data_IF_408757677083
#
_entry.id   IF_408757677083
#
_cell.length_a   1.000
_cell.length_b   1.000
_cell.length_c   1.000
_cell.angle_alpha   90.00
_cell.angle_beta   90.00
_cell.angle_gamma   90.00
#
_symmetry.space_group_name_H-M   'P 1'
#
loop_
_entity.id
_entity.type
_entity.pdbx_description
1 polymer ?
#
# COMPACT_ATOMS: atom_id res chain seq x y z
N UNK A 1 -3.32 36.21 18.69
CA UNK A 1 -2.84 34.23 19.48
C UNK A 1 -4.17 33.71 18.58
N UNK A 2 -5.01 33.67 19.50
CA UNK A 2 -6.32 32.93 18.79
C UNK A 2 -6.80 33.11 17.69
N UNK A 3 -6.89 34.28 16.49
CA UNK A 3 -7.66 33.72 15.39
C UNK A 3 -6.47 33.46 14.28
N UNK A 4 -4.78 33.16 14.85
CA UNK A 4 -3.83 32.31 14.42
C UNK A 4 -4.30 31.00 14.25
N UNK A 5 -4.35 30.63 15.58
CA UNK A 5 -4.78 29.29 16.20
C UNK A 5 -6.02 28.58 15.38
N UNK A 6 -7.11 29.43 15.81
CA UNK A 6 -8.23 29.06 14.86
C UNK A 6 -8.08 28.78 13.12
N UNK A 7 -7.28 29.54 12.52
CA UNK A 7 -7.28 29.33 11.10
C UNK A 7 -5.96 28.12 10.85
N UNK A 8 -5.26 27.72 11.77
CA UNK A 8 -4.43 26.49 11.49
C UNK A 8 -5.96 25.54 11.97
N UNK A 9 -6.06 25.23 12.67
CA UNK A 9 -7.30 24.30 13.32
C UNK A 9 -8.22 23.98 12.41
N UNK A 10 -8.84 24.92 11.65
CA UNK A 10 -9.57 25.03 10.25
C UNK A 10 -9.06 24.30 9.30
N UNK A 11 -7.95 24.82 9.31
CA UNK A 11 -6.82 23.79 7.99
C UNK A 11 -6.37 22.85 8.37
N UNK A 12 -6.20 22.16 9.81
CA UNK A 12 -5.99 20.68 9.86
C UNK A 12 -7.70 20.06 9.57
N UNK A 13 -8.73 20.68 10.14
CA UNK A 13 -10.01 20.01 9.96
C UNK A 13 -10.14 19.44 8.82
N UNK A 14 -10.26 20.51 7.77
CA UNK A 14 -10.26 20.54 6.63
C UNK A 14 -9.61 19.53 5.89
N UNK A 15 -8.09 19.21 6.43
CA UNK A 15 -7.01 18.39 6.03
C UNK A 15 -7.39 16.38 6.26
N UNK A 16 -7.91 16.71 7.30
CA UNK A 16 -8.66 15.02 7.75
C UNK A 16 -9.78 15.32 7.17
N UNK A 17 -10.40 15.95 6.49
CA UNK A 17 -11.85 15.45 6.18
C UNK A 17 -11.68 15.60 4.41
N UNK A 18 -10.62 15.82 4.04
CA UNK A 18 -10.29 15.64 2.43
C UNK A 18 -9.40 14.28 2.28
N UNK A 19 -8.44 13.90 3.87
CA UNK A 19 -8.71 12.15 3.88
C UNK A 19 -9.61 11.77 3.71
N UNK A 20 -10.80 11.81 4.60
CA UNK A 20 -11.57 11.19 5.33
C UNK A 20 -12.41 10.92 4.16
N UNK A 21 -12.73 12.01 3.47
CA UNK A 21 -13.20 11.65 1.80
C UNK A 21 -12.87 11.11 0.41
N UNK A 22 -13.25 10.55 -0.13
CA UNK A 22 -12.87 9.39 -1.20
C UNK A 22 -12.81 10.22 -2.63
N UNK A 23 -11.85 11.48 -2.27
CA UNK A 23 -11.92 12.27 -3.41
C UNK A 23 -10.60 12.25 -4.12
N UNK A 24 -10.11 12.50 -5.36
CA UNK A 24 -8.90 12.64 -6.32
C UNK A 24 -8.04 13.35 -5.81
N UNK A 25 -8.70 14.57 -4.77
CA UNK A 25 -7.68 15.73 -3.81
C UNK A 25 -7.06 14.81 -2.54
N UNK A 26 -7.49 13.44 -2.06
CA UNK A 26 -7.11 12.82 -1.23
C UNK A 26 -5.42 12.01 -1.44
N UNK A 27 -5.29 11.98 -2.71
CA UNK A 27 -3.80 11.18 -3.74
C UNK A 27 -3.01 12.79 -3.75
N UNK A 28 -3.19 13.68 -4.14
CA UNK A 28 -2.58 15.26 -4.28
C UNK A 28 -1.72 15.16 -2.70
N UNK A 29 -2.54 15.42 -1.68
CA UNK A 29 -2.82 15.63 -0.07
C UNK A 29 -1.45 14.58 0.55
N UNK A 30 -1.87 13.43 -0.15
CA UNK A 30 -0.94 12.49 0.10
C UNK A 30 0.84 12.49 -0.50
N UNK A 31 0.55 12.89 -1.59
CA UNK A 31 1.88 13.02 -2.15
C UNK A 31 2.83 14.04 -1.80
N UNK A 32 1.97 15.34 -0.75
CA UNK A 32 2.44 16.41 -0.25
C UNK A 32 3.24 15.96 0.80
N UNK A 33 2.03 15.28 1.52
CA UNK A 33 2.72 14.97 3.04
C UNK A 33 3.56 13.89 2.65
N UNK A 34 3.97 12.93 1.67
CA UNK A 34 4.79 12.16 1.16
C UNK A 34 6.37 13.31 1.45
N UNK A 35 6.50 14.03 0.37
CA UNK A 35 6.79 14.96 0.04
C UNK A 35 7.97 15.34 1.05
N UNK A 36 7.08 16.09 2.28
CA UNK A 36 7.62 17.08 3.11
C UNK A 36 8.47 15.80 4.05
N UNK A 37 7.74 14.64 4.34
CA UNK A 37 8.28 13.22 5.38
C UNK A 37 9.03 12.45 4.72
N UNK A 38 9.83 12.59 3.62
CA UNK A 38 10.56 11.68 2.85
C UNK A 38 12.31 11.73 3.28
N UNK A 39 12.38 13.06 4.14
CA UNK A 39 13.66 13.23 4.64
C UNK A 39 13.99 13.57 6.37
N UNK A 40 14.18 14.33 6.63
CA UNK A 40 14.97 14.10 8.26
C UNK A 40 13.23 14.88 9.01
N UNK A 41 12.40 14.65 8.39
CA UNK A 41 10.92 14.99 8.84
C UNK A 41 10.68 14.32 10.20
N UNK A 42 10.78 13.01 9.99
CA UNK A 42 10.36 12.55 11.15
C UNK A 42 11.43 12.86 12.67
N UNK A 43 12.71 13.19 12.76
CA UNK A 43 13.01 14.03 13.64
C UNK A 43 12.54 15.58 13.98
N UNK A 44 12.35 15.89 13.00
CA UNK A 44 11.65 17.45 13.45
C UNK A 44 10.12 17.73 13.54
N UNK A 45 9.68 16.69 13.11
CA UNK A 45 7.98 16.27 13.74
C UNK A 45 7.95 15.95 15.38
N UNK A 46 9.27 14.93 15.42
CA UNK A 46 9.50 14.50 17.17
C UNK A 46 9.64 15.52 18.19
N UNK A 47 10.94 16.53 18.03
CA UNK A 47 11.27 17.73 18.74
C UNK A 47 10.56 18.88 18.07
N UNK A 48 9.62 18.85 17.04
CA UNK A 48 8.25 20.07 17.15
C UNK A 48 7.58 20.19 18.53
N UNK A 49 6.75 18.27 18.33
CA UNK A 49 6.04 18.10 19.31
C UNK A 49 6.44 17.94 20.40
N UNK A 50 6.99 17.76 21.05
CA UNK A 50 7.97 17.73 21.98
C UNK A 50 7.92 19.21 23.00
N UNK A 51 8.18 19.94 21.99
CA UNK A 51 8.69 21.81 22.35
C UNK A 51 7.11 22.27 22.30
N UNK A 52 5.92 21.84 21.51
CA UNK A 52 5.00 22.32 21.97
C UNK A 52 4.33 21.70 23.15
N UNK A 53 4.56 20.99 23.30
CA UNK A 53 3.83 19.73 24.27
C UNK A 53 4.71 20.40 25.64
N UNK A 54 5.20 20.83 25.80
CA UNK A 54 6.67 21.64 26.73
C UNK A 54 5.71 23.25 27.08
N UNK A 55 5.35 23.72 25.92
CA UNK A 55 4.65 24.80 26.19
C UNK A 55 3.20 24.73 26.45
N UNK A 56 2.58 23.73 26.41
CA UNK A 56 1.32 23.30 26.59
C UNK A 56 1.35 23.14 27.92
N UNK A 57 1.93 22.56 28.67
CA UNK A 57 2.41 22.14 30.11
C UNK A 57 2.84 23.54 31.07
N UNK A 58 3.30 24.26 30.43
CA UNK A 58 3.84 25.91 30.91
C UNK A 58 2.59 26.80 30.36
N UNK A 59 2.05 26.82 29.91
CA UNK A 59 0.47 26.86 29.84
C UNK A 59 -0.96 26.48 30.91
N UNK A 60 -0.72 25.25 30.65
CA UNK A 60 -1.67 24.93 32.08
C UNK A 60 -1.23 25.14 33.54
N UNK A 61 0.45 25.28 33.63
CA UNK A 61 1.01 25.84 35.13
C UNK A 61 0.51 27.36 35.61
N UNK A 62 0.16 27.94 34.12
CA UNK A 62 -0.25 29.57 34.93
C UNK A 62 -1.45 29.23 34.75
N UNK A 63 -2.27 28.30 34.17
CA UNK A 63 -3.45 28.67 34.66
C UNK A 63 -4.11 28.01 35.88
N UNK A 64 -2.99 27.06 36.19
CA UNK A 64 -3.17 26.99 38.16
C UNK A 64 -2.78 27.62 38.80
N UNK A 65 -1.70 28.17 38.11
CA UNK A 65 -0.95 29.47 39.04
C UNK A 65 -2.11 30.42 39.58
N UNK A 66 -2.53 30.98 38.11
CA UNK A 66 -3.47 32.13 38.69
C UNK A 66 -4.94 31.79 39.00
N UNK A 67 -5.54 30.68 39.33
CA UNK A 67 -6.47 30.04 39.95
C UNK A 67 -5.83 29.83 41.11
N UNK A 68 -5.16 29.42 41.54
CA UNK A 68 -3.95 29.26 42.77
C UNK A 68 -4.23 30.56 43.99
N UNK A 69 -3.81 31.64 42.84
CA UNK A 69 -4.05 32.90 43.71
C UNK A 69 -5.03 33.84 43.64
N UNK A 70 -6.11 33.04 42.45
CA UNK A 70 -7.45 33.58 42.81
C UNK A 70 -8.07 32.99 43.99
N UNK A 71 -7.96 31.99 44.52
CA UNK A 71 -8.36 31.44 45.37
C UNK A 71 -7.48 32.13 46.47
N UNK A 72 -6.41 32.10 47.19
CA UNK A 72 -5.59 33.17 48.26
C UNK A 72 -5.85 34.50 48.45
N UNK A 73 -6.87 34.92 47.13
CA UNK A 73 -7.25 36.54 47.27
C UNK A 73 -9.14 36.45 47.75
N UNK A 74 -9.27 35.47 47.87
CA UNK A 74 -11.01 35.24 48.60
C UNK A 74 -12.21 36.24 47.76
N UNK A 75 -11.76 36.77 46.31
CA UNK A 75 -12.21 37.40 46.04
C UNK A 75 -12.50 37.63 44.12
N UNK A 76 -12.66 37.00 42.90
CA UNK A 76 -12.36 36.76 41.64
C UNK A 76 -12.59 38.31 41.18
N UNK A 77 -11.95 38.96 40.99
CA UNK A 77 -11.74 40.98 39.89
C UNK A 77 -12.50 39.95 38.56
N UNK A 78 -13.50 41.05 38.79
CA UNK A 78 -14.24 40.73 36.78
C UNK A 78 -13.24 40.65 35.90
N UNK A 79 -12.45 41.60 36.15
CA UNK A 79 -11.43 41.44 34.76
C UNK A 79 -10.19 40.24 35.19
N UNK A 80 -9.87 39.66 35.78
CA UNK A 80 -9.57 38.47 36.25
C UNK A 80 -10.30 37.45 35.46
N UNK A 81 -11.51 37.34 35.50
CA UNK A 81 -12.23 36.55 35.08
C UNK A 81 -12.52 36.54 33.49
N UNK A 82 -12.21 37.35 32.91
CA UNK A 82 -11.89 37.27 31.54
C UNK A 82 -10.50 36.94 31.29
N UNK A 83 -9.82 37.73 31.68
CA UNK A 83 -8.44 37.33 31.58
C UNK A 83 -8.20 35.69 31.86
N UNK A 84 -8.63 35.10 32.61
CA UNK A 84 -8.29 33.82 32.72
C UNK A 84 -8.85 32.80 31.75
N UNK A 85 -10.41 33.30 31.10
CA UNK A 85 -11.20 32.79 30.21
C UNK A 85 -10.72 32.60 29.02
N UNK A 86 -10.03 33.57 28.72
CA UNK A 86 -9.47 34.13 27.49
C UNK A 86 -7.77 32.80 27.11
N UNK A 87 -7.14 32.68 28.57
CA UNK A 87 -6.26 32.18 28.88
C UNK A 87 -6.16 30.81 28.52
N UNK A 88 -7.41 29.82 29.37
CA UNK A 88 -7.97 29.03 29.25
C UNK A 88 -8.36 28.53 27.68
N UNK A 89 -9.72 29.31 27.03
CA UNK A 89 -9.32 28.89 25.87
C UNK A 89 -8.04 29.23 24.94
N UNK A 90 -7.12 30.12 24.73
CA UNK A 90 -5.81 29.84 24.32
C UNK A 90 -5.10 28.54 24.57
N UNK A 91 -5.27 27.79 25.70
CA UNK A 91 -4.60 26.55 26.35
C UNK A 91 -5.62 25.78 25.32
N UNK A 92 -6.61 25.43 25.61
CA UNK A 92 -7.62 24.57 25.17
C UNK A 92 -7.17 23.96 23.48
N UNK A 93 -7.57 25.45 23.01
CA UNK A 93 -6.79 25.72 21.67
C UNK A 93 -5.96 25.02 21.32
N UNK A 94 -4.53 25.71 21.81
CA UNK A 94 -2.71 25.12 21.97
C UNK A 94 -3.11 23.25 21.82
N UNK A 95 -3.86 22.72 22.89
CA UNK A 95 -4.07 21.48 23.32
C UNK A 95 -4.68 21.07 22.09
N UNK A 96 -5.87 21.31 21.51
CA UNK A 96 -7.12 20.72 20.35
C UNK A 96 -5.79 21.07 19.28
N UNK A 97 -4.70 22.08 18.79
CA UNK A 97 -4.06 21.74 17.86
C UNK A 97 -2.82 21.09 17.45
N UNK A 98 -2.12 20.47 18.78
CA UNK A 98 -1.25 19.45 19.13
C UNK A 98 -2.25 18.30 19.22
N UNK A 99 -3.24 18.03 19.17
CA UNK A 99 -3.88 16.77 19.22
C UNK A 99 -4.33 16.34 17.78
N UNK A 100 -4.73 17.44 17.12
CA UNK A 100 -4.53 16.97 15.66
C UNK A 100 -4.10 16.94 15.01
N UNK A 101 -2.64 17.86 15.08
CA UNK A 101 -1.43 17.62 14.78
C UNK A 101 -0.98 16.28 14.79
N UNK A 102 -0.92 15.80 16.00
CA UNK A 102 -0.17 14.38 16.24
C UNK A 102 -1.55 13.20 15.50
N UNK A 103 -2.76 13.34 15.52
CA UNK A 103 -3.85 12.69 14.92
C UNK A 103 -3.17 12.40 13.05
N UNK A 104 -3.01 13.87 12.96
CA UNK A 104 -2.34 13.53 11.21
C UNK A 104 -0.93 13.14 10.92
N UNK A 105 -0.17 12.98 12.08
CA UNK A 105 0.73 12.09 11.85
C UNK A 105 1.07 10.57 12.21
N UNK A 106 -0.12 9.95 12.93
CA UNK A 106 -0.93 9.03 13.28
C UNK A 106 -1.24 8.54 11.74
N UNK A 107 -2.26 9.24 11.43
CA UNK A 107 -2.91 8.96 10.27
C UNK A 107 -1.60 9.01 8.65
N UNK A 108 -0.55 9.48 8.45
CA UNK A 108 0.74 9.37 7.84
C UNK A 108 1.30 8.33 8.33
N UNK A 109 1.46 7.76 9.26
CA UNK A 109 1.81 6.34 9.02
C UNK A 109 1.29 5.62 9.01
N UNK A 110 0.02 5.37 9.22
CA UNK A 110 -0.86 4.31 8.68
C UNK A 110 -0.95 4.23 7.11
N UNK A 111 -1.14 5.53 6.50
CA UNK A 111 -0.80 5.88 4.53
C UNK A 111 0.68 4.97 4.32
N UNK A 112 1.44 5.63 5.25
CA UNK A 112 2.70 4.90 4.77
C UNK A 112 2.92 3.15 4.73
N UNK A 113 1.98 2.72 5.65
CA UNK A 113 1.99 1.09 5.75
C UNK A 113 1.42 0.69 4.84
N UNK A 114 0.01 1.43 4.45
CA UNK A 114 -0.68 0.76 3.16
C UNK A 114 -0.15 0.97 2.00
N UNK A 115 0.89 1.90 1.73
CA UNK A 115 1.81 2.07 0.35
C UNK A 115 2.71 0.67 0.83
N UNK A 116 3.37 0.40 1.30
CA UNK A 116 4.03 -0.29 1.58
C UNK A 116 3.50 -2.29 0.96
N UNK A 117 2.49 -2.30 1.98
CA UNK A 117 1.23 -3.00 1.46
C UNK A 117 0.65 -3.30 0.31
N UNK A 118 0.63 -2.37 -0.38
CA UNK A 118 0.04 -1.49 -2.30
C UNK A 118 1.51 -2.20 -2.81
N UNK A 119 2.56 -2.00 -2.55
CA UNK A 119 3.82 -2.13 -3.27
C UNK A 119 4.14 -3.48 -3.35
N UNK A 120 3.79 -3.97 -1.97
CA UNK A 120 4.52 -5.34 -2.48
C UNK A 120 3.08 -6.19 -2.63
N UNK A 121 2.08 -6.05 -2.49
CA UNK A 121 0.88 -6.97 -3.53
C UNK A 121 0.79 -6.44 -4.86
N UNK A 122 1.58 -5.48 -5.50
CA UNK A 122 1.32 -4.87 -6.74
C UNK A 122 2.84 -5.91 -7.23
N UNK A 123 3.92 -5.50 -6.41
CA UNK A 123 5.05 -6.41 -6.60
C UNK A 123 4.84 -8.28 -6.82
N UNK A 124 3.81 -8.27 -6.11
CA UNK A 124 3.24 -10.24 -6.16
C UNK A 124 2.45 -9.99 -7.46
N UNK A 125 1.61 -9.39 -7.27
CA UNK A 125 0.42 -9.36 -8.59
C UNK A 125 1.57 -9.21 -10.08
N UNK A 126 2.78 -8.66 -10.41
CA UNK A 126 3.27 -8.49 -11.04
C UNK A 126 4.12 -10.14 -11.54
N UNK A 127 4.54 -10.58 -10.28
CA UNK A 127 5.50 -11.48 -10.11
C UNK A 127 4.78 -12.65 -10.46
N UNK A 128 2.82 -12.91 -9.74
CA UNK A 128 2.11 -14.17 -10.61
C UNK A 128 1.77 -13.52 -11.98
N UNK A 129 1.50 -12.76 -12.45
CA UNK A 129 1.65 -12.43 -14.06
C UNK A 129 2.83 -13.17 -15.02
N UNK A 130 3.75 -12.68 -14.41
CA UNK A 130 4.58 -13.09 -15.06
C UNK A 130 5.16 -14.66 -14.95
N UNK A 131 4.61 -14.92 -13.79
CA UNK A 131 4.40 -16.78 -13.49
C UNK A 131 3.69 -17.23 -14.41
N UNK A 132 2.38 -16.60 -14.21
CA UNK A 132 0.84 -17.29 -15.42
C UNK A 132 1.60 -17.18 -17.01
N UNK A 133 2.28 -16.25 -17.30
CA UNK A 133 2.65 -15.32 -18.52
C UNK A 133 3.92 -16.86 -19.30
N UNK A 134 4.73 -16.81 -18.50
CA UNK A 134 5.91 -18.32 -18.53
C UNK A 134 5.14 -19.87 -18.26
N UNK A 135 3.87 -20.10 -17.71
CA UNK A 135 3.15 -21.29 -18.02
C UNK A 135 2.32 -21.39 -18.94
N UNK A 136 1.69 -20.28 -19.57
CA UNK A 136 1.16 -20.29 -21.10
C UNK A 136 1.86 -20.65 -22.10
N UNK A 137 3.40 -20.37 -22.15
CA UNK A 137 4.18 -20.73 -22.79
C UNK A 137 4.57 -22.12 -23.19
N UNK A 138 5.14 -22.65 -21.85
CA UNK A 138 5.33 -23.99 -21.64
C UNK A 138 4.14 -24.95 -21.42
N UNK A 139 2.85 -24.88 -21.34
CA UNK A 139 1.19 -25.35 -21.81
C UNK A 139 1.22 -25.77 -23.60
N UNK A 140 1.38 -24.49 -24.20
CA UNK A 140 1.42 -24.46 -25.43
C UNK A 140 2.84 -25.39 -25.68
N UNK A 141 3.33 -25.40 -25.81
CA UNK A 141 5.05 -25.99 -26.50
C UNK A 141 4.67 -27.96 -26.18
N UNK A 142 4.04 -28.48 -24.80
CA UNK A 142 3.64 -29.59 -24.06
C UNK A 142 2.58 -29.92 -25.29
N UNK A 143 1.53 -28.89 -25.43
CA UNK A 143 0.47 -29.43 -26.33
C UNK A 143 0.89 -29.86 -27.81
N UNK A 144 1.70 -29.16 -28.14
CA UNK A 144 2.28 -28.90 -29.50
C UNK A 144 3.09 -30.51 -29.51
N UNK A 145 3.80 -30.43 -28.92
CA UNK A 145 4.80 -31.83 -28.78
C UNK A 145 4.15 -33.04 -28.45
N UNK A 146 2.60 -32.98 -27.61
CA UNK A 146 1.87 -34.02 -27.42
C UNK A 146 1.82 -34.26 -29.23
N UNK A 147 0.92 -33.29 -30.03
CA UNK A 147 0.51 -33.34 -31.34
C UNK A 147 1.22 -34.04 -31.96
N UNK A 148 2.72 -33.75 -32.04
CA UNK A 148 3.97 -34.23 -32.84
C UNK A 148 4.13 -35.88 -32.54
N UNK A 149 3.88 -36.01 -31.15
CA UNK A 149 4.50 -37.27 -30.51
C UNK A 149 2.74 -38.27 -31.80
N UNK A 150 1.20 -37.59 -31.93
CA UNK A 150 0.72 -38.96 -31.92
C UNK A 150 0.40 -39.16 -33.58
N UNK A 151 0.82 -37.65 -34.17
CA UNK A 151 1.45 -37.84 -35.93
C UNK A 151 2.39 -38.73 -35.52
N UNK A 152 3.88 -38.69 -35.25
CA UNK A 152 4.59 -39.77 -35.68
C UNK A 152 4.44 -41.47 -35.16
N UNK A 153 3.41 -41.43 -34.46
CA UNK A 153 3.15 -42.60 -33.85
C UNK A 153 1.69 -43.03 -34.95
N UNK A 154 1.31 -42.20 -35.32
CA UNK A 154 0.36 -42.84 -36.60
C UNK A 154 1.62 -43.31 -38.04
N UNK A 155 2.13 -42.21 -38.12
CA UNK A 155 3.21 -42.42 -39.19
C UNK A 155 4.19 -43.84 -39.42
N UNK A 156 4.72 -43.95 -38.00
CA UNK A 156 5.10 -45.25 -37.46
C UNK A 156 4.38 -46.77 -38.01
N UNK A 157 3.44 -46.45 -37.38
CA UNK A 157 2.28 -47.24 -37.66
C UNK A 157 1.91 -47.67 -39.04
N UNK A 158 1.34 -46.60 -39.82
CA UNK A 158 1.58 -46.98 -41.36
C UNK A 158 2.90 -47.52 -42.09
N UNK A 159 3.88 -47.36 -41.60
CA UNK A 159 5.28 -47.82 -42.09
C UNK A 159 5.48 -49.02 -41.63
N UNK A 160 4.98 -49.44 -40.82
CA UNK A 160 4.86 -50.66 -40.40
C UNK A 160 3.96 -52.02 -41.21
N UNK A 161 2.59 -51.31 -41.16
CA UNK A 161 2.34 -51.99 -42.03
C UNK A 161 2.34 -52.02 -43.71
N UNK A 162 3.18 -51.06 -43.86
CA UNK A 162 4.09 -51.12 -45.21
C UNK A 162 4.87 -51.90 -45.70
N UNK A 163 5.87 -52.22 -44.21
CA UNK A 163 6.83 -53.01 -44.19
C UNK A 163 5.83 -54.58 -44.35
N UNK A 164 5.41 -54.78 -43.72
CA UNK A 164 4.22 -56.02 -43.22
C UNK A 164 3.90 -56.65 -44.78
N UNK A 165 3.18 -55.31 -45.40
CA UNK A 165 3.02 -56.06 -46.70
C UNK A 165 3.89 -56.45 -47.38
N UNK A 166 5.02 -55.31 -47.75
CA UNK A 166 6.16 -55.79 -48.61
C UNK A 166 6.97 -57.31 -48.51
N UNK A 167 7.15 -57.30 -46.91
CA UNK A 167 7.65 -58.59 -46.58
C UNK A 167 6.78 -59.71 -46.76
N UNK A 168 5.30 -59.83 -46.72
CA UNK A 168 4.52 -60.90 -46.95
C UNK A 168 4.60 -60.95 -49.01
N UNK A 169 4.68 -59.96 -49.76
CA UNK A 169 4.94 -59.74 -51.29
C UNK A 169 6.52 -60.38 -51.26
N UNK A 170 7.35 -60.16 -50.72
CA UNK A 170 8.62 -61.05 -51.12
C UNK A 170 8.98 -62.25 -50.81
N UNK A 171 8.06 -62.46 -49.73
CA UNK A 171 8.24 -63.75 -49.21
C UNK A 171 7.35 -64.57 -50.21
N UNK A 172 6.27 -64.45 -50.89
CA UNK A 172 5.40 -64.99 -52.12
C UNK A 172 5.90 -64.76 -53.37
N UNK A 173 6.84 -63.88 -53.51
CA UNK A 173 7.62 -63.73 -54.82
C UNK A 173 8.87 -64.75 -54.67
N UNK A 174 9.86 -64.95 -53.56
CA UNK A 174 10.07 -65.81 -53.21
C UNK A 174 10.26 -67.34 -53.40
N UNK A 175 8.44 -68.05 -52.72
CA UNK A 175 8.16 -69.48 -52.91
C UNK A 175 7.64 -69.22 -54.07
N UNK A 176 6.97 -68.18 -55.27
CA UNK A 176 7.24 -68.71 -56.54
C UNK A 176 8.71 -68.95 -56.89
N UNK A 177 9.30 -68.44 -56.93
CA UNK A 177 10.74 -68.47 -57.17
C UNK A 177 11.21 -69.93 -57.37
N UNK A 178 11.19 -69.97 -56.03
CA UNK A 178 11.73 -71.25 -55.48
C UNK A 178 10.69 -72.90 -56.16
N UNK A 179 9.58 -72.22 -56.26
CA UNK A 179 8.74 -73.32 -57.22
C UNK A 179 9.13 -73.64 -58.42
N UNK A 180 9.54 -72.59 -59.70
CA UNK A 180 9.93 -72.93 -60.73
C UNK A 180 11.25 -72.94 -60.52
N UNK A 181 11.89 -73.36 -59.82
CA UNK A 181 13.26 -74.01 -59.39
C UNK A 181 13.47 -75.16 -59.34
N UNK A 182 12.33 -76.02 -59.04
CA UNK A 182 11.97 -77.59 -58.84
C UNK A 182 11.39 -78.00 -60.07
#
# INVERSE_FOLDING_TARGET
>A
MIHLLYTVIFAEMALVMILLFKTPLRKIVIATLDRVKRGRGPVMVKTVAGTVFVVLLSSLYSIIEIQNRAIEAGSPNPTDQVLMSSHMLEASLMGFLLFLALMIDRLHHYIRELRLLRKTMEAAKKQSRSLDDGKNGGSEEIKALGEEIVNLKSKIKNLEFECEAKTKEANAAKAEAEAKRK
#
